data_IF_178712444072
#
_entry.id   IF_178712444072
#
_cell.length_a   1.000
_cell.length_b   1.000
_cell.length_c   1.000
_cell.angle_alpha   90.00
_cell.angle_beta   90.00
_cell.angle_gamma   90.00
#
_symmetry.space_group_name_H-M   'P 1'
#
loop_
_entity.id
_entity.type
_entity.pdbx_description
1 polymer ?
#
# COMPACT_ATOMS: atom_id res chain seq x y z
N UNK A 1 -16.85 22.48 7.61
CA UNK A 1 -16.33 22.24 6.40
C UNK A 1 -15.59 20.80 6.52
N UNK A 2 -15.84 19.49 6.06
CA UNK A 2 -15.08 18.33 6.15
C UNK A 2 -13.82 18.25 5.57
N UNK A 3 -12.54 17.97 6.30
CA UNK A 3 -11.18 17.91 5.42
C UNK A 3 -11.53 17.43 4.05
N UNK A 4 -10.60 17.75 3.52
CA UNK A 4 -10.68 17.45 1.67
C UNK A 4 -10.13 15.89 1.69
N UNK A 5 -11.08 15.10 0.82
CA UNK A 5 -10.42 13.67 0.91
C UNK A 5 -8.55 13.93 0.20
N UNK A 6 -7.66 12.94 1.25
CA UNK A 6 -6.34 13.53 0.81
C UNK A 6 -6.53 12.81 -0.52
N UNK A 7 -6.92 11.45 -0.87
CA UNK A 7 -6.43 10.43 -2.07
C UNK A 7 -7.06 11.40 -3.12
N UNK A 8 -6.64 11.44 -4.38
CA UNK A 8 -6.78 12.39 -5.37
C UNK A 8 -6.13 11.40 -6.26
N UNK A 9 -7.06 11.30 -7.63
CA UNK A 9 -6.76 10.38 -8.74
C UNK A 9 -5.47 11.22 -9.45
N UNK A 10 -4.38 10.74 -9.86
CA UNK A 10 -3.35 11.51 -10.54
C UNK A 10 -1.88 11.77 -9.04
N UNK A 11 -2.48 11.67 -7.79
CA UNK A 11 -1.11 11.82 -6.91
C UNK A 11 -0.66 11.10 -6.72
N UNK A 12 0.93 11.74 -6.62
CA UNK A 12 1.92 11.37 -5.68
C UNK A 12 1.91 10.62 -4.62
N UNK A 13 2.22 9.58 -3.74
CA UNK A 13 2.19 9.45 -2.00
C UNK A 13 3.11 8.78 -2.07
N UNK A 14 3.90 9.36 -0.83
CA UNK A 14 4.50 8.06 0.53
C UNK A 14 2.82 7.34 0.63
N UNK A 15 3.10 6.54 1.19
CA UNK A 15 2.49 5.52 1.61
C UNK A 15 2.84 4.82 3.25
N UNK A 16 2.37 5.88 4.08
CA UNK A 16 3.26 5.20 5.64
C UNK A 16 2.35 4.21 6.19
N UNK A 17 2.56 2.70 7.01
CA UNK A 17 2.22 2.28 7.70
C UNK A 17 2.51 2.61 9.08
N UNK A 18 0.90 2.74 9.32
CA UNK A 18 0.62 3.28 10.59
C UNK A 18 1.06 2.78 11.98
N UNK A 19 1.29 1.48 11.95
CA UNK A 19 1.63 1.04 13.06
C UNK A 19 3.37 1.52 13.30
N UNK A 20 4.52 0.94 12.27
CA UNK A 20 5.60 1.14 11.84
C UNK A 20 6.27 2.49 11.96
N UNK A 21 5.21 3.02 10.89
CA UNK A 21 5.76 4.76 10.44
C UNK A 21 7.06 4.24 9.50
N UNK A 22 7.30 2.98 9.10
CA UNK A 22 7.74 2.50 7.58
C UNK A 22 7.08 2.92 6.74
N UNK A 23 7.38 3.42 5.11
CA UNK A 23 6.51 3.55 3.56
C UNK A 23 6.66 2.09 2.86
N UNK A 24 5.94 2.46 2.61
CA UNK A 24 5.76 1.07 1.20
C UNK A 24 6.70 1.39 0.53
N UNK A 25 7.42 0.41 -0.13
CA UNK A 25 8.59 0.49 -1.11
C UNK A 25 9.18 -0.62 -1.55
N UNK A 26 9.19 -0.22 -2.57
CA UNK A 26 9.85 -1.14 -3.74
C UNK A 26 11.32 -1.44 -3.63
N UNK A 27 11.23 -2.79 -3.00
CA UNK A 27 13.00 -2.95 -2.78
C UNK A 27 13.79 -2.85 -4.08
N UNK A 28 14.86 -2.58 -3.70
CA UNK A 28 15.83 -2.07 -4.64
C UNK A 28 16.64 -3.75 -5.24
N UNK A 29 16.96 -4.36 -4.44
CA UNK A 29 17.30 -5.58 -4.40
C UNK A 29 16.92 -6.31 -5.31
N UNK A 30 15.87 -6.81 -5.64
CA UNK A 30 15.20 -7.43 -6.62
C UNK A 30 14.33 -6.69 -7.62
N UNK A 31 14.26 -5.07 -7.25
CA UNK A 31 13.18 -4.66 -8.05
C UNK A 31 11.34 -5.47 -8.49
N UNK A 32 11.12 -5.93 -7.22
CA UNK A 32 9.98 -6.85 -7.49
C UNK A 32 9.01 -6.44 -6.26
N UNK A 33 9.69 -6.91 -4.79
CA UNK A 33 9.23 -7.00 -3.85
C UNK A 33 9.16 -5.68 -2.90
N UNK A 34 8.18 -5.88 -2.51
CA UNK A 34 6.87 -4.59 -2.04
C UNK A 34 6.99 -4.86 -0.22
N UNK A 35 7.85 -3.89 0.50
CA UNK A 35 8.70 -4.03 1.46
C UNK A 35 8.40 -2.50 2.30
N UNK A 36 8.37 -2.78 3.56
CA UNK A 36 7.62 -1.75 4.70
C UNK A 36 9.87 -1.11 4.77
N UNK A 37 10.06 0.11 4.35
CA UNK A 37 11.67 0.53 4.69
C UNK A 37 11.11 2.07 5.19
N UNK A 38 12.53 1.87 5.68
CA UNK A 38 12.57 3.53 7.24
C UNK A 38 12.26 4.79 5.37
N UNK A 39 12.10 6.10 5.67
CA UNK A 39 11.74 6.42 4.73
C UNK A 39 12.85 7.54 4.72
N UNK A 40 13.07 7.33 3.44
CA UNK A 40 14.99 8.22 2.32
C UNK A 40 14.15 9.11 1.08
N UNK A 41 12.82 8.84 1.09
CA UNK A 41 12.26 10.00 0.12
C UNK A 41 12.96 9.14 -1.20
N UNK A 42 13.76 8.30 -1.56
CA UNK A 42 13.91 8.05 -2.77
C UNK A 42 12.47 7.43 -3.61
N UNK A 43 12.83 7.25 -5.16
CA UNK A 43 11.60 7.56 -6.15
C UNK A 43 10.85 6.05 -6.04
N UNK A 44 12.07 4.62 -5.21
CA UNK A 44 10.85 3.84 -5.18
C UNK A 44 10.23 3.54 -4.13
N UNK A 45 9.99 4.87 -3.19
CA UNK A 45 9.12 4.71 -1.44
C UNK A 45 8.07 5.81 -2.73
N UNK A 46 7.99 6.35 -3.85
CA UNK A 46 6.89 6.94 -4.21
C UNK A 46 5.52 6.28 -5.14
N UNK A 47 4.51 6.74 -4.46
CA UNK A 47 3.38 5.66 -5.45
C UNK A 47 2.55 7.13 -6.52
N UNK A 48 2.43 6.95 -8.16
CA UNK A 48 1.37 8.01 -8.02
C UNK A 48 -0.13 6.77 -8.42
N UNK A 49 -1.20 7.12 -7.72
CA UNK A 49 -2.22 6.50 -7.25
C UNK A 49 -3.23 6.91 -8.26
N UNK A 50 -4.18 6.53 -8.96
CA UNK A 50 -5.01 6.48 -10.29
C UNK A 50 -6.22 5.48 -10.41
N UNK A 51 -7.53 6.96 -10.42
CA UNK A 51 -8.49 6.20 -10.12
C UNK A 51 -9.20 5.71 -11.48
N UNK A 52 -9.22 4.23 -11.70
CA UNK A 52 -9.31 3.55 -13.29
C UNK A 52 -10.48 3.35 -13.38
N UNK A 53 -11.88 3.65 -12.95
CA UNK A 53 -13.47 3.77 -13.06
C UNK A 53 -14.14 2.40 -11.81
N UNK A 54 -13.44 1.60 -11.63
CA UNK A 54 -13.59 0.40 -10.75
C UNK A 54 -12.69 0.29 -9.35
N UNK A 55 -11.94 1.22 -9.21
CA UNK A 55 -10.95 1.62 -8.40
C UNK A 55 -9.87 1.51 -9.03
N UNK A 56 -8.51 1.58 -7.65
CA UNK A 56 -7.58 2.66 -7.84
C UNK A 56 -6.10 1.65 -8.20
N UNK A 57 -5.40 2.18 -8.97
CA UNK A 57 -4.36 1.76 -9.51
C UNK A 57 -3.13 2.32 -8.34
N UNK A 58 -2.09 1.56 -8.35
CA UNK A 58 -0.60 2.67 -7.89
C UNK A 58 0.27 2.32 -8.47
N UNK A 59 1.10 3.01 -9.15
CA UNK A 59 2.40 2.84 -10.14
C UNK A 59 3.49 3.56 -9.62
N UNK A 60 4.39 2.66 -9.65
CA UNK A 60 5.70 3.19 -8.47
C UNK A 60 6.70 4.34 -10.07
N UNK A 61 7.02 5.26 -9.06
CA UNK A 61 7.41 6.36 -9.43
C UNK A 61 9.04 5.93 -10.11
N UNK A 62 9.54 5.02 -9.63
CA UNK A 62 11.12 4.89 -9.91
C UNK A 62 11.04 3.29 -10.94
N UNK A 63 9.55 2.88 -11.21
CA UNK A 63 10.17 1.73 -12.37
C UNK A 63 8.55 1.64 -13.28
N UNK A 64 8.04 2.55 -13.21
CA UNK A 64 6.76 2.31 -13.72
C UNK A 64 5.61 1.40 -13.59
N UNK A 65 6.26 0.27 -12.91
CA UNK A 65 5.26 -0.61 -12.76
C UNK A 65 4.23 -0.60 -11.52
N UNK A 66 2.96 -1.65 -11.61
CA UNK A 66 2.16 -1.53 -10.70
C UNK A 66 1.78 -2.20 -9.49
N UNK A 67 2.22 -1.97 -8.25
CA UNK A 67 1.15 -2.53 -7.14
C UNK A 67 0.18 -4.10 -7.60
N UNK A 68 0.48 -4.84 -6.80
CA UNK A 68 -0.11 -6.48 -7.36
C UNK A 68 0.11 -7.61 -6.46
N UNK A 69 -0.17 -8.76 -6.52
CA UNK A 69 0.10 -10.04 -6.55
C UNK A 69 0.19 -11.03 -7.66
N UNK A 70 0.37 -11.85 -7.62
CA UNK A 70 0.69 -12.94 -8.32
C UNK A 70 0.42 -14.28 -8.50
N UNK A 71 -0.44 -14.56 -6.87
CA UNK A 71 -0.96 -15.50 -6.20
C UNK A 71 -2.72 -15.17 -5.98
N UNK A 72 -3.49 -16.25 -5.60
CA UNK A 72 -5.02 -16.01 -5.60
C UNK A 72 -4.95 -15.02 -3.77
N UNK A 73 -5.94 -14.13 -4.02
CA UNK A 73 -5.76 -13.35 -2.72
C UNK A 73 -6.14 -14.31 -1.15
N UNK A 74 -5.14 -14.30 -0.88
CA UNK A 74 -5.17 -15.31 1.06
C UNK A 74 -4.14 -14.73 1.73
N UNK A 75 -4.30 -15.07 2.83
CA UNK A 75 -3.21 -14.65 3.76
C UNK A 75 -1.78 -15.10 3.62
N UNK A 76 -1.20 -14.10 3.69
CA UNK A 76 0.87 -13.96 3.83
C UNK A 76 1.43 -14.37 2.30
N UNK A 77 0.07 -13.88 1.13
CA UNK A 77 0.44 -13.66 -0.27
C UNK A 77 1.19 -12.46 -0.18
N UNK A 78 2.61 -11.99 -0.69
CA UNK A 78 3.48 -10.94 -0.77
C UNK A 78 2.58 -9.89 -1.88
N UNK A 79 2.48 -8.60 -1.53
CA UNK A 79 2.75 -7.55 -2.81
C UNK A 79 4.12 -7.62 -3.59
N UNK A 80 4.00 -7.51 -4.94
CA UNK A 80 5.08 -7.40 -5.48
C UNK A 80 4.66 -6.16 -6.86
N UNK A 81 5.45 -5.50 -7.42
CA UNK A 81 4.84 -4.77 -8.72
C UNK A 81 5.02 -5.80 -10.14
N UNK A 82 4.33 -5.66 -11.14
CA UNK A 82 4.17 -6.31 -12.38
C UNK A 82 3.33 -5.24 -13.31
N UNK A 83 3.80 -5.48 -14.55
CA UNK A 83 3.35 -4.89 -16.16
C UNK A 83 2.06 -4.37 -15.49
N UNK A 84 0.95 -5.66 -15.67
CA UNK A 84 -0.23 -5.51 -15.18
C UNK A 84 -0.95 -4.34 -14.33
N UNK A 85 -1.90 -3.57 -14.50
CA UNK A 85 -2.34 -2.76 -13.23
C UNK A 85 -3.08 -4.19 -12.42
N UNK A 86 -3.60 -3.85 -11.03
CA UNK A 86 -4.35 -4.14 -10.68
C UNK A 86 -5.00 -3.60 -9.89
N UNK A 87 -6.43 -3.81 -9.55
CA UNK A 87 -7.50 -2.97 -9.28
C UNK A 87 -7.56 -3.06 -7.60
N UNK A 88 -7.27 -1.86 -7.13
CA UNK A 88 -7.62 -2.32 -5.23
C UNK A 88 -8.48 -1.18 -5.24
N UNK A 89 -9.25 -1.27 -3.66
CA UNK A 89 -9.98 -0.47 -2.80
C UNK A 89 -9.34 0.10 -1.89
N UNK A 90 -9.98 1.57 -1.91
CA UNK A 90 -9.05 2.19 -0.78
C UNK A 90 -10.58 2.58 0.14
N UNK A 91 -10.50 2.31 1.88
CA UNK A 91 -11.56 2.81 2.25
C UNK A 91 -11.06 3.12 3.55
N UNK A 92 -11.47 4.27 4.46
CA UNK A 92 -11.32 4.76 5.49
C UNK A 92 -11.22 3.49 6.40
N UNK A 93 -9.99 3.64 7.26
CA UNK A 93 -10.36 2.83 8.59
C UNK A 93 -11.63 3.21 9.19
N UNK A 94 -12.41 2.27 9.81
CA UNK A 94 -13.50 2.27 10.88
C UNK A 94 -13.11 2.75 12.08
N UNK A 95 -11.99 2.69 12.82
CA UNK A 95 -11.43 2.79 14.00
C UNK A 95 -10.40 4.69 14.27
N UNK A 96 -9.90 4.62 13.27
CA UNK A 96 -9.18 5.99 12.75
C UNK A 96 -9.67 6.10 11.40
N UNK A 97 -10.31 7.29 11.08
CA UNK A 97 -10.42 7.69 9.98
C UNK A 97 -9.74 8.71 8.96
N UNK A 98 -8.65 8.40 10.25
CA UNK A 98 -6.99 9.49 9.21
C UNK A 98 -6.26 8.77 8.74
N UNK A 99 -6.51 7.06 8.73
CA UNK A 99 -5.98 5.99 8.43
C UNK A 99 -6.65 5.00 7.19
N UNK A 100 -6.39 4.94 6.11
CA UNK A 100 -7.04 3.96 4.72
C UNK A 100 -6.49 2.45 5.15
N UNK A 101 -7.49 1.52 4.68
CA UNK A 101 -7.23 0.44 4.06
C UNK A 101 -7.00 -0.09 3.19
N UNK A 102 -6.48 -1.03 2.32
CA UNK A 102 -6.50 -0.71 0.60
C UNK A 102 -6.46 -2.77 0.86
N UNK A 103 -7.65 -2.85 -0.30
CA UNK A 103 -8.07 -4.49 -0.39
C UNK A 103 -7.95 -4.37 -1.75
N UNK A 104 -8.03 -5.77 -2.04
CA UNK A 104 -8.67 -6.67 -3.23
C UNK A 104 -9.80 -6.50 -3.22
N UNK A 105 -10.46 -6.12 -4.82
CA UNK A 105 -12.11 -5.74 -4.61
C UNK A 105 -12.90 -6.71 -4.18
N UNK A 106 -13.88 -6.46 -4.01
CA UNK A 106 -14.75 -7.76 -3.26
C UNK A 106 -14.09 -9.02 -2.13
N UNK A 107 -13.38 -8.60 -1.46
CA UNK A 107 -12.78 -9.36 -0.97
C UNK A 107 -12.53 -8.64 0.72
N UNK A 108 -11.97 -9.48 1.82
CA UNK A 108 -11.89 -8.81 3.01
C UNK A 108 -10.51 -9.06 3.26
N UNK A 109 -9.30 -9.24 2.21
CA UNK A 109 -7.56 -9.44 1.98
C UNK A 109 -7.32 -7.78 1.84
N UNK A 110 -6.54 -7.09 2.75
CA UNK A 110 -6.02 -6.04 3.09
C UNK A 110 -4.43 -5.93 2.74
N UNK A 111 -3.89 -4.82 2.27
CA UNK A 111 -2.59 -4.77 2.85
C UNK A 111 -1.98 -4.88 4.30
N UNK A 112 -1.06 -5.55 4.63
CA UNK A 112 -0.29 -5.60 5.91
C UNK A 112 1.02 -5.58 5.87
N UNK A 113 1.44 -5.34 6.93
CA UNK A 113 2.99 -5.20 7.08
C UNK A 113 3.16 -6.55 8.48
N UNK A 114 3.83 -6.89 7.61
CA UNK A 114 4.32 -8.48 8.21
C UNK A 114 4.95 -8.36 9.95
N UNK A 115 4.37 -9.03 10.07
CA UNK A 115 4.71 -9.56 11.89
C UNK A 115 4.16 -8.58 12.65
N UNK A 116 3.30 -8.02 12.51
CA UNK A 116 1.98 -7.53 13.30
C UNK A 116 2.33 -5.47 13.08
N UNK A 117 3.17 -5.68 11.74
CA UNK A 117 3.97 -4.21 11.81
C UNK A 117 5.31 -3.80 12.35
N UNK A 118 6.17 -5.28 12.04
CA UNK A 118 7.67 -5.12 12.63
C UNK A 118 8.23 -4.00 12.18
N UNK A 119 8.86 -2.83 12.72
CA UNK A 119 9.90 -1.69 12.10
C UNK A 119 11.09 -2.48 11.52
N UNK A 120 11.11 -3.50 11.07
CA UNK A 120 12.54 -4.12 10.58
C UNK A 120 12.59 -3.84 9.16
N UNK A 121 13.64 -3.20 8.77
CA UNK A 121 13.56 -3.08 7.13
C UNK A 121 13.52 -4.04 6.61
N UNK A 122 12.87 -3.87 5.72
CA UNK A 122 12.78 -5.06 4.64
C UNK A 122 11.61 -6.15 4.78
N UNK A 123 10.51 -6.10 6.22
CA UNK A 123 9.84 -6.99 6.47
C UNK A 123 8.49 -6.73 5.01
N UNK A 124 8.10 -7.86 4.65
CA UNK A 124 7.32 -7.73 3.54
C UNK A 124 6.02 -7.16 3.48
N UNK A 125 5.31 -6.47 2.79
CA UNK A 125 3.91 -6.08 2.95
C UNK A 125 3.46 -7.74 2.28
N UNK A 126 2.38 -7.77 2.97
CA UNK A 126 1.41 -9.04 2.45
C UNK A 126 -0.23 -8.88 2.54
N UNK A 127 -0.79 -9.81 1.51
CA UNK A 127 -2.15 -9.39 2.28
C UNK A 127 -2.71 -10.63 3.34
N UNK A 128 -3.62 -9.92 4.28
CA UNK A 128 -4.11 -10.89 5.65
C UNK A 128 -5.71 -10.57 5.50
N UNK A 129 -6.55 -11.44 5.71
CA UNK A 129 -7.85 -11.04 6.35
C UNK A 129 -7.94 -9.69 7.47
N UNK A 130 -8.99 -8.21 7.29
CA UNK A 130 -9.13 -7.56 8.18
C UNK A 130 -8.98 -7.69 9.04
N UNK A 131 -8.44 -6.92 10.07
CA UNK A 131 -8.76 -7.11 11.61
C UNK A 131 -8.64 -5.71 12.43
N UNK A 132 -8.28 -5.75 13.60
CA UNK A 132 -7.89 -3.99 14.05
C UNK A 132 -7.08 -4.05 14.24
N UNK A 133 -5.94 -4.50 13.31
CA UNK A 133 -4.41 -4.41 13.82
C UNK A 133 -4.08 -3.51 12.85
N UNK A 134 -3.70 -2.15 13.57
CA UNK A 134 -3.03 -1.09 12.86
C UNK A 134 -1.75 -0.92 11.83
N UNK A 135 -1.37 -2.49 11.94
CA UNK A 135 -0.53 -2.75 10.58
C UNK A 135 -1.32 -2.83 9.53
N UNK A 136 -2.46 -3.26 9.21
CA UNK A 136 -3.13 -2.80 7.99
C UNK A 136 -3.52 -1.61 7.90
N UNK A 137 -3.61 -0.61 8.13
CA UNK A 137 -3.67 0.45 8.21
C UNK A 137 -2.86 1.39 7.76
N UNK A 138 -3.00 2.73 6.89
CA UNK A 138 -1.78 3.28 6.17
C UNK A 138 -2.74 4.72 5.79
N UNK A 139 -1.04 5.60 6.26
CA UNK A 139 -1.46 7.07 5.94
C UNK A 139 -0.70 7.18 4.88
N UNK A 140 -1.59 8.03 3.85
CA UNK A 140 -1.31 8.74 2.28
C UNK A 140 -0.73 10.27 2.67
N UNK A 141 0.34 10.53 2.47
CA UNK A 141 0.93 11.45 2.58
C UNK A 141 1.68 12.04 1.08
N UNK A 142 0.86 13.23 0.47
CA UNK A 142 1.11 14.29 -0.76
C UNK A 142 3.09 14.22 -1.10
N UNK A 143 3.58 14.02 -2.18
CA UNK A 143 4.98 14.42 -2.45
C UNK A 143 5.14 15.48 -3.16
#
# INVERSE_FOLDING_TARGET
>A
MAPAEVVQSGGTYRIVNASSGTLLDLSQQDNRSVIGWPRNDAPNQHWTVVWAGNGWTFQSVSSNTFLGIEATPENGVPLIVKQEPTIWHIWHDQINSENYRVYIPNTTQNWDLYDYGNKRPGDPVTLWTNWNGVHQTWKFERV
#
